data_IF_324868865579
#
_entry.id   IF_324868865579
#
_cell.length_a   1.000
_cell.length_b   1.000
_cell.length_c   1.000
_cell.angle_alpha   90.00
_cell.angle_beta   90.00
_cell.angle_gamma   90.00
#
_symmetry.space_group_name_H-M   'P 1'
#
loop_
_entity.id
_entity.type
_entity.pdbx_description
1 polymer ?
#
# COMPACT_ATOMS: atom_id res chain seq x y z
N UNK A 1 -4.38 18.59 -16.21
CA UNK A 1 -4.04 17.47 -16.55
C UNK A 1 -4.93 16.55 -16.25
N UNK A 2 -5.21 15.04 -17.16
CA UNK A 2 -5.80 13.97 -16.82
C UNK A 2 -5.28 13.69 -15.55
N UNK A 3 -5.79 13.23 -14.53
CA UNK A 3 -5.43 12.39 -13.25
C UNK A 3 -5.21 11.03 -14.01
N UNK A 4 -4.13 10.14 -12.76
CA UNK A 4 -4.45 8.37 -13.77
C UNK A 4 -5.32 7.57 -12.88
N UNK A 5 -6.04 6.96 -13.65
CA UNK A 5 -6.83 5.93 -13.41
C UNK A 5 -6.16 5.01 -11.99
N UNK A 6 -6.31 5.45 -10.99
CA UNK A 6 -5.75 4.79 -9.85
C UNK A 6 -7.09 3.85 -9.34
N UNK A 7 -6.44 2.23 -9.14
CA UNK A 7 -7.10 1.27 -7.98
C UNK A 7 -6.40 1.19 -6.93
N UNK A 8 -7.18 1.42 -5.77
CA UNK A 8 -6.58 1.16 -4.22
C UNK A 8 -7.45 -0.15 -3.69
N UNK A 9 -6.89 -1.17 -3.43
CA UNK A 9 -7.23 -2.73 -3.37
C UNK A 9 -7.02 -2.63 -1.66
N UNK A 10 -8.10 -3.35 -1.22
CA UNK A 10 -7.63 -3.96 -0.09
C UNK A 10 -8.60 -5.07 0.22
N UNK A 11 -8.26 -6.24 1.06
CA UNK A 11 -8.67 -7.56 1.75
C UNK A 11 -9.01 -6.98 3.15
N UNK A 12 -10.40 -7.43 3.59
CA UNK A 12 -10.49 -7.31 5.63
C UNK A 12 -11.38 -8.57 5.54
N UNK A 13 -11.07 -8.54 7.16
CA UNK A 13 -11.48 -9.99 8.12
C UNK A 13 -12.01 -8.66 9.24
N UNK A 14 -12.03 -7.04 9.40
CA UNK A 14 -12.46 -6.46 10.23
C UNK A 14 -13.60 -5.63 10.11
N UNK A 15 -13.96 -4.55 10.83
CA UNK A 15 -14.38 -2.95 10.94
C UNK A 15 -14.10 -2.78 9.81
N UNK A 16 -15.10 -1.57 9.00
CA UNK A 16 -14.43 -0.88 7.76
C UNK A 16 -14.22 0.48 8.40
N UNK A 17 -13.24 0.73 9.55
CA UNK A 17 -12.65 1.55 10.26
C UNK A 17 -11.81 2.12 9.36
N UNK A 18 -11.07 1.75 8.43
CA UNK A 18 -10.23 2.38 7.65
C UNK A 18 -10.35 3.25 6.48
N UNK A 19 -12.30 2.55 5.86
CA UNK A 19 -12.70 3.31 4.49
C UNK A 19 -12.78 4.74 4.30
N UNK A 20 -13.31 5.19 5.65
CA UNK A 20 -13.40 6.99 5.86
C UNK A 20 -12.02 7.55 5.58
N UNK A 21 -10.99 7.18 6.00
CA UNK A 21 -10.30 8.04 5.53
C UNK A 21 -9.46 8.23 4.11
N UNK A 22 -9.81 6.98 3.73
CA UNK A 22 -9.50 7.03 1.97
C UNK A 22 -10.42 7.90 1.20
N UNK A 23 -11.70 7.47 1.69
CA UNK A 23 -13.17 8.08 1.10
C UNK A 23 -13.03 10.24 1.18
N UNK A 24 -12.18 10.70 2.12
CA UNK A 24 -11.97 11.86 2.36
C UNK A 24 -10.67 12.21 1.70
N UNK A 25 -9.69 11.97 1.63
CA UNK A 25 -8.72 11.55 0.71
C UNK A 25 -8.85 11.86 -0.64
N UNK A 26 -9.90 10.71 -1.59
CA UNK A 26 -10.30 10.65 -2.72
C UNK A 26 -11.21 11.99 -3.00
N UNK A 27 -11.72 12.91 -1.55
CA UNK A 27 -12.46 13.84 -1.95
C UNK A 27 -11.84 15.56 -1.69
N UNK A 28 -10.82 15.36 -1.13
CA UNK A 28 -10.12 16.35 -0.88
C UNK A 28 -8.70 16.45 -1.88
N UNK A 29 -8.67 15.26 -2.73
CA UNK A 29 -7.69 15.36 -3.76
C UNK A 29 -8.90 15.65 -5.06
N UNK A 30 -10.06 15.82 -5.17
CA UNK A 30 -11.05 16.00 -6.01
C UNK A 30 -10.92 15.36 -7.18
N UNK A 31 -10.89 13.61 -6.80
CA UNK A 31 -10.35 12.33 -7.77
C UNK A 31 -11.36 11.26 -7.92
N UNK A 32 -12.69 11.90 -7.23
CA UNK A 32 -13.99 10.91 -7.58
C UNK A 32 -14.43 9.95 -8.69
N UNK A 33 -13.93 10.71 -9.96
CA UNK A 33 -13.96 9.84 -11.22
C UNK A 33 -12.77 9.34 -11.45
N UNK A 34 -12.00 9.65 -11.30
CA UNK A 34 -10.77 8.64 -11.27
C UNK A 34 -9.73 7.68 -10.56
N UNK A 35 -10.53 7.39 -8.96
CA UNK A 35 -10.00 6.49 -7.97
C UNK A 35 -11.40 5.83 -8.10
N UNK A 36 -10.88 4.34 -8.18
CA UNK A 36 -11.58 3.39 -7.91
C UNK A 36 -11.12 2.31 -6.47
N UNK A 37 -12.36 1.78 -5.60
CA UNK A 37 -11.62 1.03 -4.37
C UNK A 37 -11.93 -0.24 -4.28
N UNK A 38 -11.55 -1.44 -4.59
CA UNK A 38 -11.65 -2.65 -4.32
C UNK A 38 -11.54 -3.24 -3.04
N UNK A 39 -12.74 -3.21 -2.46
CA UNK A 39 -12.70 -3.95 -1.02
C UNK A 39 -13.08 -5.29 -1.09
N UNK A 40 -12.29 -6.42 -1.12
CA UNK A 40 -12.33 -8.02 -1.10
C UNK A 40 -12.60 -8.28 0.60
N UNK A 41 -13.45 -9.06 0.53
CA UNK A 41 -14.24 -9.46 1.64
C UNK A 41 -13.67 -11.28 1.63
N UNK A 42 -13.27 -11.52 2.79
CA UNK A 42 -13.63 -13.15 3.06
C UNK A 42 -14.40 -13.17 3.75
N UNK A 43 -14.95 -14.66 4.46
CA UNK A 43 -15.51 -15.69 4.96
C UNK A 43 -15.55 -14.71 6.74
N UNK A 44 -14.84 -14.15 7.03
CA UNK A 44 -15.36 -13.74 8.49
C UNK A 44 -15.42 -11.88 8.46
N UNK A 45 -15.32 -11.65 6.77
CA UNK A 45 -15.77 -10.12 7.03
C UNK A 45 -17.04 -9.51 7.54
N UNK A 46 -17.13 -8.93 8.14
CA UNK A 46 -18.49 -7.96 9.11
C UNK A 46 -19.34 -7.69 7.85
N UNK A 47 -20.78 -8.29 7.70
CA UNK A 47 -21.59 -7.42 7.16
C UNK A 47 -22.25 -5.93 6.91
N UNK A 48 -21.20 -5.42 8.22
CA UNK A 48 -21.14 -4.04 8.47
C UNK A 48 -20.18 -3.50 7.07
N UNK A 49 -19.19 -3.89 6.31
CA UNK A 49 -18.00 -3.96 5.06
C UNK A 49 -19.04 -3.76 4.28
N UNK A 50 -19.95 -4.20 3.61
CA UNK A 50 -20.92 -4.19 2.62
C UNK A 50 -21.91 -2.93 2.95
N UNK A 51 -21.99 -2.79 3.90
CA UNK A 51 -23.57 -1.91 4.17
C UNK A 51 -22.62 -0.14 4.17
N UNK A 52 -21.23 -0.07 4.16
CA UNK A 52 -20.68 1.01 4.23
C UNK A 52 -19.88 1.44 2.87
N UNK A 53 -19.44 0.46 1.85
CA UNK A 53 -19.17 0.57 0.56
C UNK A 53 -20.69 0.59 -0.28
N UNK A 54 -21.71 0.13 0.18
CA UNK A 54 -23.14 0.30 -0.51
C UNK A 54 -23.49 1.97 -0.76
N UNK A 55 -23.24 2.64 0.88
CA UNK A 55 -23.09 3.71 1.08
C UNK A 55 -22.42 4.71 0.70
N UNK A 56 -21.24 4.16 0.85
CA UNK A 56 -20.09 5.23 -0.17
C UNK A 56 -20.56 5.17 -1.60
N UNK A 57 -21.28 3.90 -2.36
CA UNK A 57 -21.49 4.51 -3.52
C UNK A 57 -22.75 5.39 -3.77
N UNK A 58 -23.77 5.36 -2.38
CA UNK A 58 -24.86 6.22 -2.84
C UNK A 58 -24.28 7.56 -2.76
N UNK A 59 -23.18 7.88 -2.03
CA UNK A 59 -22.64 8.90 -2.14
C UNK A 59 -21.87 9.53 -3.30
N UNK A 60 -21.81 8.84 -4.51
CA UNK A 60 -21.13 8.71 -5.75
C UNK A 60 -19.02 8.33 -5.68
N UNK A 61 -18.80 7.73 -4.71
CA UNK A 61 -17.36 7.15 -4.81
C UNK A 61 -17.65 5.43 -5.54
N UNK A 62 -16.42 5.35 -6.45
CA UNK A 62 -16.39 4.67 -7.09
C UNK A 62 -15.50 3.06 -6.57
N UNK A 63 -16.52 2.49 -6.17
CA UNK A 63 -16.65 1.29 -4.44
C UNK A 63 -16.64 0.04 -5.39
N UNK A 64 -15.65 -0.81 -5.86
CA UNK A 64 -16.08 -2.36 -5.58
C UNK A 64 -16.22 -3.17 -4.47
N UNK A 65 -17.28 -4.02 -4.02
CA UNK A 65 -16.85 -4.98 -2.86
C UNK A 65 -17.88 -6.02 -3.33
N UNK A 66 -17.40 -7.35 -3.99
CA UNK A 66 -17.75 -7.98 -4.41
C UNK A 66 -18.11 -8.91 -3.53
N UNK A 67 -19.55 -9.82 -3.32
CA UNK A 67 -20.14 -10.90 -3.16
C UNK A 67 -19.49 -11.97 -2.82
N UNK A 68 -18.80 -13.01 -2.04
CA UNK A 68 -18.20 -14.51 -1.92
C UNK A 68 -18.33 -14.89 -3.15
N UNK A 69 -19.76 -15.09 -3.37
CA UNK A 69 -20.27 -15.90 -4.92
C UNK A 69 -19.85 -14.92 -6.33
N UNK A 70 -19.93 -13.57 -6.38
CA UNK A 70 -19.31 -12.86 -6.96
C UNK A 70 -18.09 -12.88 -7.39
N UNK A 71 -17.44 -13.24 -6.06
CA UNK A 71 -15.64 -13.47 -6.11
C UNK A 71 -15.12 -14.85 -7.01
N UNK A 72 -16.16 -15.73 -6.56
CA UNK A 72 -15.64 -16.88 -7.16
C UNK A 72 -16.72 -17.14 -8.53
N UNK A 73 -17.54 -16.65 -8.92
CA UNK A 73 -17.92 -16.40 -10.40
C UNK A 73 -16.85 -15.28 -11.11
N UNK A 74 -16.25 -14.39 -10.87
CA UNK A 74 -15.01 -13.84 -11.24
C UNK A 74 -14.19 -14.49 -11.65
N UNK A 75 -13.43 -15.53 -10.64
CA UNK A 75 -12.57 -16.44 -10.86
C UNK A 75 -12.77 -17.47 -11.94
N UNK A 76 -13.64 -17.73 -11.44
CA UNK A 76 -14.47 -18.81 -13.19
C UNK A 76 -14.88 -18.02 -14.22
N UNK A 77 -15.02 -17.14 -14.23
CA UNK A 77 -15.06 -16.19 -15.90
C UNK A 77 -13.60 -16.23 -16.73
N UNK A 78 -12.64 -16.14 -15.58
CA UNK A 78 -11.07 -15.79 -15.89
C UNK A 78 -10.61 -17.31 -16.12
N UNK A 79 -11.17 -18.79 -16.02
CA UNK A 79 -11.22 -19.85 -16.49
C UNK A 79 -10.17 -20.27 -15.29
N UNK A 80 -9.92 -19.51 -13.41
CA UNK A 80 -9.03 -19.99 -12.89
C UNK A 80 -9.83 -20.54 -11.75
N UNK A 81 -9.67 -22.00 -11.47
CA UNK A 81 -10.18 -23.08 -10.51
C UNK A 81 -10.32 -21.95 -8.94
N UNK A 82 -11.50 -22.39 -8.00
CA UNK A 82 -11.37 -21.43 -6.74
C UNK A 82 -10.21 -21.37 -6.21
N UNK A 83 -9.77 -22.12 -5.87
CA UNK A 83 -8.61 -23.01 -4.80
C UNK A 83 -7.54 -21.86 -5.41
N UNK A 84 -7.50 -21.32 -6.74
CA UNK A 84 -6.02 -20.47 -7.10
C UNK A 84 -6.26 -19.66 -6.31
N UNK A 85 -7.17 -18.72 -6.08
CA UNK A 85 -7.03 -17.75 -4.36
C UNK A 85 -7.83 -18.15 -3.58
N UNK A 86 -6.91 -18.57 -2.38
CA UNK A 86 -8.35 -19.53 -1.53
C UNK A 86 -8.55 -18.53 -0.42
N UNK A 87 -9.91 -18.83 0.08
CA UNK A 87 -10.07 -18.42 1.37
C UNK A 87 -9.19 -17.84 2.67
N UNK A 88 -9.41 -17.13 3.26
CA UNK A 88 -8.85 -17.36 5.05
C UNK A 88 -7.37 -17.36 4.25
N UNK A 89 -7.03 -15.68 3.90
CA UNK A 89 -5.77 -16.08 3.18
C UNK A 89 -5.37 -14.07 2.90
N UNK A 90 -4.45 -13.43 2.91
CA UNK A 90 -4.35 -12.18 2.66
C UNK A 90 -4.48 -12.17 1.03
N UNK A 91 -3.42 -13.22 0.34
CA UNK A 91 -4.20 -13.49 -0.48
C UNK A 91 -5.33 -13.24 -1.50
N UNK A 92 -6.85 -13.89 -0.43
CA UNK A 92 -7.82 -13.01 -1.16
C UNK A 92 -7.73 -11.95 -1.82
N UNK A 93 -6.95 -10.59 -1.68
CA UNK A 93 -6.95 -9.69 -1.74
C UNK A 93 -6.32 -9.58 -3.43
N UNK A 94 -5.71 -10.39 -4.18
CA UNK A 94 -5.24 -10.71 -5.92
C UNK A 94 -6.62 -10.55 -6.11
N UNK A 95 -7.73 -11.37 -5.83
CA UNK A 95 -9.10 -11.01 -6.94
C UNK A 95 -8.90 -9.34 -7.32
N UNK A 96 -8.84 -8.69 -6.46
CA UNK A 96 -8.85 -7.23 -6.37
C UNK A 96 -7.81 -6.76 -7.55
N UNK A 97 -6.89 -6.82 -7.14
CA UNK A 97 -5.62 -6.72 -8.09
C UNK A 97 -6.02 -7.09 -10.00
N UNK A 98 -6.53 -7.96 -9.85
CA UNK A 98 -7.02 -8.91 -11.33
C UNK A 98 -8.24 -7.91 -11.95
N UNK A 99 -9.14 -7.43 -10.88
CA UNK A 99 -10.20 -6.53 -10.66
C UNK A 99 -9.75 -5.45 -11.64
N UNK A 100 -9.20 -4.98 -11.20
CA UNK A 100 -8.06 -3.50 -11.09
C UNK A 100 -7.46 -3.56 -12.26
N UNK A 101 -6.41 -4.04 -12.75
CA UNK A 101 -5.88 -4.32 -13.51
C UNK A 101 -6.87 -4.60 -14.74
N UNK A 102 -8.30 -5.39 -15.05
CA UNK A 102 -9.32 -5.79 -15.94
C UNK A 102 -10.09 -4.00 -16.23
N UNK A 103 -10.02 -3.27 -15.12
CA UNK A 103 -10.92 -1.90 -15.36
C UNK A 103 -10.00 -0.95 -15.83
N UNK A 104 -8.61 -1.20 -16.46
CA UNK A 104 -7.75 -0.99 -17.03
C UNK A 104 -7.03 0.92 -16.08
N UNK A 105 -6.41 0.29 -14.79
CA UNK A 105 -5.96 1.13 -14.11
C UNK A 105 -4.20 1.69 -14.67
N UNK A 106 -4.56 2.62 -13.95
CA UNK A 106 -2.68 3.23 -14.46
C UNK A 106 -2.03 3.10 -13.05
N UNK A 107 -2.47 2.76 -12.28
CA UNK A 107 -1.90 2.90 -11.22
C UNK A 107 -2.77 1.54 -9.99
N UNK A 108 -2.18 0.85 -9.53
CA UNK A 108 -2.89 -0.20 -8.66
C UNK A 108 -2.39 0.28 -7.32
N UNK A 109 -2.45 0.32 -6.21
CA UNK A 109 -2.34 0.54 -4.57
C UNK A 109 -2.65 -0.41 -3.94
N UNK A 110 -1.81 -1.07 -3.50
CA UNK A 110 -2.23 -2.39 -2.10
C UNK A 110 -2.41 -1.59 -0.88
N UNK A 111 -3.25 -1.50 0.00
CA UNK A 111 -3.27 -1.21 1.29
C UNK A 111 -3.80 -2.50 2.23
N UNK A 112 -3.27 -2.78 3.69
CA UNK A 112 -3.93 -3.65 4.64
C UNK A 112 -5.13 -2.95 5.18
N UNK A 113 -5.97 -3.45 5.72
CA UNK A 113 -7.02 -3.26 6.54
C UNK A 113 -7.09 -2.35 7.90
N UNK A 114 -5.63 -2.12 8.29
CA UNK A 114 -5.40 -1.99 9.61
C UNK A 114 -4.17 -0.66 9.27
N UNK A 115 -4.20 -0.60 8.02
CA UNK A 115 -3.86 1.27 7.64
C UNK A 115 -4.52 2.15 7.11
N UNK A 116 -4.17 3.67 8.20
CA UNK A 116 -4.98 4.44 7.88
C UNK A 116 -4.46 5.70 7.25
N UNK A 117 -5.28 6.30 6.52
CA UNK A 117 -4.62 7.87 6.11
C UNK A 117 -4.08 8.98 6.99
N UNK A 118 -3.09 9.20 7.23
CA UNK A 118 -2.71 10.62 7.50
C UNK A 118 -3.15 11.65 7.77
N UNK A 119 -3.98 12.84 8.16
CA UNK A 119 -4.32 14.10 7.51
C UNK A 119 -3.22 14.46 7.42
N UNK A 120 -3.63 15.88 6.23
CA UNK A 120 -2.90 16.56 5.84
C UNK A 120 -1.28 15.86 5.09
N UNK A 121 -1.74 14.84 4.76
CA UNK A 121 -0.75 14.22 3.71
C UNK A 121 -1.63 13.95 2.60
N UNK A 122 -0.94 13.82 1.44
CA UNK A 122 -1.38 13.64 -0.17
C UNK A 122 -0.77 12.54 -0.36
N UNK A 123 -2.11 11.09 0.11
CA UNK A 123 -1.56 9.95 -0.27
C UNK A 123 -1.48 9.44 -1.50
N UNK A 124 -2.68 9.89 -2.19
CA UNK A 124 -2.96 9.76 -3.70
C UNK A 124 -2.17 10.13 -4.67
N UNK A 125 -1.56 11.47 -4.26
CA UNK A 125 -0.56 12.01 -4.98
C UNK A 125 0.79 11.32 -4.93
N UNK A 126 0.88 10.93 -3.39
CA UNK A 126 2.13 10.57 -3.13
C UNK A 126 2.28 8.91 -3.98
N UNK A 127 1.22 8.32 -4.29
CA UNK A 127 1.87 7.05 -4.73
C UNK A 127 1.08 6.87 -6.46
N UNK A 128 0.40 7.90 -6.90
CA UNK A 128 0.82 8.42 -7.98
C UNK A 128 1.89 8.92 -8.91
N UNK A 129 3.19 8.60 -8.45
CA UNK A 129 4.37 8.77 -8.86
C UNK A 129 4.59 7.65 -9.82
N UNK A 130 4.14 6.24 -9.13
CA UNK A 130 4.47 5.01 -10.48
C UNK A 130 3.68 5.75 -11.83
N UNK A 131 4.85 4.51 -12.64
CA UNK A 131 4.82 4.71 -13.51
C UNK A 131 5.17 6.05 -14.52
N UNK A 132 5.76 7.22 -13.50
CA UNK A 132 5.94 8.51 -14.23
C UNK A 132 7.74 8.64 -13.52
N UNK A 133 8.03 9.64 -14.22
CA UNK A 133 9.26 9.49 -13.82
C UNK A 133 9.54 10.67 -12.58
N UNK A 134 10.24 10.29 -11.94
CA UNK A 134 10.60 10.85 -10.65
C UNK A 134 11.83 11.60 -10.62
N UNK A 135 11.71 13.01 -9.96
CA UNK A 135 13.19 13.73 -9.78
C UNK A 135 13.68 13.75 -8.24
N UNK A 136 13.02 13.19 -7.63
CA UNK A 136 13.61 12.45 -6.20
C UNK A 136 15.67 12.02 -6.48
N UNK A 137 15.84 12.25 -5.42
CA UNK A 137 17.48 11.57 -4.76
C UNK A 137 17.59 10.43 -5.34
N UNK A 138 18.40 9.70 -6.60
CA UNK A 138 18.46 8.66 -6.73
C UNK A 138 19.79 7.95 -5.37
N UNK A 139 18.86 6.88 -4.93
CA UNK A 139 20.13 6.23 -3.77
C UNK A 139 20.29 5.22 -3.94
N UNK A 140 21.99 4.81 -3.69
CA UNK A 140 22.64 3.28 -3.54
C UNK A 140 23.42 3.19 -2.51
N UNK A 141 23.16 1.82 -1.81
CA UNK A 141 24.10 1.61 -1.14
C UNK A 141 25.53 0.63 -1.69
N UNK A 142 26.13 0.64 -0.93
CA UNK A 142 27.47 -0.18 -1.47
C UNK A 142 27.65 -1.30 -1.36
N UNK A 143 26.26 -2.12 -0.76
CA UNK A 143 26.58 -3.54 -0.31
C UNK A 143 24.90 -3.88 -0.79
N UNK A 144 24.43 -2.79 -1.90
CA UNK A 144 23.02 -3.73 -2.28
C UNK A 144 21.85 -3.30 -1.67
N UNK A 145 22.00 -2.96 -0.19
CA UNK A 145 21.17 -2.87 0.78
C UNK A 145 20.33 -1.74 1.26
N UNK A 146 19.33 -1.07 0.91
CA UNK A 146 18.74 0.19 1.93
C UNK A 146 17.87 -0.13 2.83
N UNK A 147 18.16 0.37 4.11
CA UNK A 147 17.45 0.22 5.33
C UNK A 147 16.10 1.32 5.31
N UNK A 148 15.28 0.92 4.69
CA UNK A 148 13.84 1.87 4.45
C UNK A 148 13.33 2.30 5.99
N UNK A 149 13.79 1.63 7.04
CA UNK A 149 13.15 1.95 8.60
C UNK A 149 13.93 2.98 9.02
N UNK A 150 15.35 3.42 7.96
CA UNK A 150 16.25 5.01 8.68
C UNK A 150 15.64 5.79 8.32
N UNK A 151 14.42 6.14 7.35
CA UNK A 151 14.00 7.36 7.11
C UNK A 151 13.14 7.72 8.04
N UNK A 152 12.21 6.72 9.25
CA UNK A 152 11.52 7.02 10.35
C UNK A 152 12.10 7.34 11.60
N UNK A 153 11.88 8.08 12.31
CA UNK A 153 11.92 8.32 13.38
C UNK A 153 10.87 7.35 14.68
N UNK A 154 11.44 7.64 16.05
CA UNK A 154 11.12 7.07 17.24
C UNK A 154 10.93 5.31 17.57
N UNK A 155 11.85 5.05 17.04
CA UNK A 155 11.50 3.63 17.40
C UNK A 155 12.54 2.97 18.71
N UNK A 156 12.63 3.93 19.40
CA UNK A 156 12.64 3.84 21.11
C UNK A 156 14.27 3.74 21.29
N UNK A 157 15.40 3.31 20.36
CA UNK A 157 16.77 2.85 20.18
C UNK A 157 17.19 2.15 19.42
N UNK A 158 18.36 2.20 18.92
CA UNK A 158 18.70 1.89 17.62
C UNK A 158 18.41 1.64 16.64
N UNK A 159 19.03 0.77 15.95
CA UNK A 159 18.76 0.42 14.29
C UNK A 159 17.74 -0.90 14.26
N UNK A 160 16.61 -0.56 13.62
CA UNK A 160 15.40 -1.82 13.34
C UNK A 160 15.59 -1.64 11.89
N UNK A 161 15.21 -3.03 11.34
CA UNK A 161 15.40 -3.42 10.01
C UNK A 161 13.68 -4.12 9.54
N UNK A 162 13.32 -3.77 7.91
CA UNK A 162 12.32 -4.28 7.96
C UNK A 162 11.92 -6.02 8.25
N UNK A 163 10.89 -6.59 7.86
CA UNK A 163 10.58 -7.79 7.88
C UNK A 163 11.12 -8.13 6.58
N UNK A 164 12.16 -9.34 6.24
CA UNK A 164 12.65 -9.96 5.45
C UNK A 164 13.96 -9.72 4.76
N UNK A 165 14.37 -8.25 5.56
CA UNK A 165 15.72 -7.50 5.30
C UNK A 165 16.94 -8.80 5.58
N UNK A 166 17.65 -8.95 5.17
CA UNK A 166 18.73 -10.27 5.09
C UNK A 166 19.50 -10.34 6.37
N UNK A 167 19.50 -10.68 7.48
CA UNK A 167 20.41 -10.78 8.50
C UNK A 167 21.65 -10.69 8.56
N UNK A 168 22.05 -11.23 7.40
CA UNK A 168 23.90 -11.14 6.70
C UNK A 168 23.94 -9.46 6.66
N UNK A 169 23.23 -9.11 5.84
CA UNK A 169 23.29 -7.63 5.43
C UNK A 169 23.55 -6.71 7.04
N UNK A 170 22.28 -7.04 8.28
CA UNK A 170 22.52 -5.94 8.85
C UNK A 170 23.14 -5.53 9.61
N UNK A 171 24.62 -6.09 9.81
CA UNK A 171 25.58 -5.61 10.16
C UNK A 171 27.05 -5.35 9.53
N UNK A 172 26.76 -4.94 8.34
CA UNK A 172 27.56 -4.43 6.90
C UNK A 172 27.74 -2.93 7.47
N UNK A 173 28.91 -2.65 7.88
CA UNK A 173 28.92 -0.96 7.02
C UNK A 173 28.88 -1.10 6.00
N UNK A 174 27.76 0.22 5.76
CA UNK A 174 27.23 0.84 4.68
C UNK A 174 27.39 2.35 4.42
N UNK A 175 27.76 2.81 2.85
CA UNK A 175 27.70 4.04 2.60
C UNK A 175 26.47 4.38 1.31
N UNK A 176 26.24 5.09 1.69
CA UNK A 176 24.64 5.45 0.84
C UNK A 176 25.31 6.61 0.03
N UNK A 177 25.24 6.08 -1.24
CA UNK A 177 25.39 7.57 -2.11
C UNK A 177 24.01 8.17 -2.71
N UNK A 178 23.78 9.09 -2.37
CA UNK A 178 22.29 10.02 -3.33
C UNK A 178 22.84 11.42 -4.36
N UNK A 179 22.49 10.76 -5.62
CA UNK A 179 22.07 12.03 -6.64
C UNK A 179 21.53 13.34 -6.03
N UNK A 180 22.09 13.79 -6.65
CA UNK A 180 21.24 15.51 -6.34
C UNK A 180 19.86 14.87 -7.25
N UNK A 181 18.89 15.58 -6.76
CA UNK A 181 17.60 15.75 -7.48
C UNK A 181 17.23 16.43 -8.78
N UNK A 182 16.90 15.48 -9.94
CA UNK A 182 16.54 15.61 -11.23
C UNK A 182 16.69 14.97 -12.42
N UNK A 183 17.69 13.71 -11.75
CA UNK A 183 17.96 12.17 -12.44
C UNK A 183 16.59 11.51 -12.89
N UNK A 184 15.63 11.85 -14.05
CA UNK A 184 14.75 10.98 -14.18
C UNK A 184 14.64 9.22 -14.33
N UNK A 185 13.74 8.84 -13.35
CA UNK A 185 13.59 7.67 -13.40
C UNK A 185 12.82 7.17 -13.06
N UNK A 186 11.86 6.44 -14.17
CA UNK A 186 10.56 6.06 -13.46
C UNK A 186 10.65 4.84 -12.85
N UNK A 187 9.49 5.41 -11.69
CA UNK A 187 9.15 4.74 -10.78
C UNK A 187 8.34 3.73 -10.95
N UNK A 188 8.91 2.28 -10.94
CA UNK A 188 8.21 0.95 -11.28
C UNK A 188 7.16 0.85 -10.21
N UNK A 189 7.42 1.17 -8.99
CA UNK A 189 6.87 0.83 -7.80
C UNK A 189 7.17 1.69 -6.88
N UNK A 190 5.95 2.46 -5.69
CA UNK A 190 6.17 2.96 -4.89
C UNK A 190 5.81 2.31 -3.81
N UNK A 191 6.69 2.86 -2.27
CA UNK A 191 6.71 1.78 -1.10
C UNK A 191 6.19 3.40 -0.39
N UNK A 192 4.96 3.03 0.18
CA UNK A 192 4.37 4.02 1.49
C UNK A 192 5.29 3.51 2.56
N UNK A 193 5.49 4.79 3.50
CA UNK A 193 6.44 3.97 4.91
C UNK A 193 4.98 4.11 5.85
N UNK A 194 4.87 3.47 7.16
CA UNK A 194 3.98 3.69 8.21
C UNK A 194 4.46 4.00 9.21
N UNK A 195 3.46 4.72 10.41
CA UNK A 195 3.80 5.13 11.62
C UNK A 195 3.21 3.56 12.78
N UNK A 196 3.39 4.15 13.77
CA UNK A 196 3.08 3.41 14.98
C UNK A 196 3.62 1.90 14.90
N UNK A 197 3.05 0.71 14.44
CA UNK A 197 3.10 -0.71 14.64
C UNK A 197 3.67 -0.92 12.98
N UNK A 198 5.29 -1.00 12.78
CA UNK A 198 6.35 -1.30 11.78
C UNK A 198 5.86 -3.04 11.30
N UNK A 199 6.29 -3.44 10.07
CA UNK A 199 6.54 -4.51 9.63
C UNK A 199 7.83 -4.73 9.70
N UNK A 200 8.43 -5.59 10.82
CA UNK A 200 9.61 -5.78 10.95
C UNK A 200 9.24 -6.68 11.88
N UNK A 201 10.23 -7.94 11.87
CA UNK A 201 10.85 -9.19 11.84
C UNK A 201 10.05 -9.37 13.96
N UNK A 202 9.66 -10.71 14.14
CA UNK A 202 9.57 -10.40 15.56
C UNK A 202 9.99 -10.42 16.77
N UNK A 203 11.45 -11.00 16.29
CA UNK A 203 12.09 -10.34 17.07
C UNK A 203 12.66 -9.07 17.99
N UNK A 204 12.25 -7.96 16.77
CA UNK A 204 12.31 -6.53 16.92
C UNK A 204 10.84 -6.02 17.20
N UNK A 205 9.56 -6.82 17.23
CA UNK A 205 8.44 -6.46 17.97
C UNK A 205 8.95 -6.78 19.36
N UNK A 206 9.46 -8.21 19.92
CA UNK A 206 9.51 -8.41 21.23
C UNK A 206 10.46 -7.99 21.79
N UNK A 207 11.59 -7.73 21.16
CA UNK A 207 13.20 -6.70 22.03
C UNK A 207 13.02 -5.53 22.14
N UNK A 208 12.49 -4.64 21.36
CA UNK A 208 12.23 -3.15 21.10
C UNK A 208 10.47 -2.25 21.25
N UNK A 209 9.96 -3.25 20.80
CA UNK A 209 9.00 -2.26 20.59
C UNK A 209 8.75 -1.22 19.68
N UNK A 210 9.46 -1.49 18.33
CA UNK A 210 9.28 -0.50 17.40
C UNK A 210 7.76 0.56 17.41
N UNK A 211 8.32 1.32 17.22
CA UNK A 211 7.17 2.49 17.03
C UNK A 211 7.32 3.56 16.53
N UNK A 212 6.96 3.97 15.17
CA UNK A 212 7.50 5.04 14.25
C UNK A 212 6.56 6.23 14.36
N UNK A 213 7.32 7.06 14.59
CA UNK A 213 6.16 8.67 15.14
C UNK A 213 6.40 9.45 14.03
N UNK A 214 7.19 9.57 13.10
CA UNK A 214 7.96 10.48 11.80
C UNK A 214 8.23 10.41 10.80
N UNK A 215 7.87 10.66 9.94
CA UNK A 215 8.61 10.38 8.50
C UNK A 215 9.85 11.21 8.09
N UNK A 216 10.92 11.20 8.55
CA UNK A 216 11.93 12.61 8.46
C UNK A 216 12.70 12.28 7.42
N UNK A 217 13.21 11.50 6.85
CA UNK A 217 14.01 11.41 5.36
C UNK A 217 13.59 11.96 4.08
N UNK A 218 14.14 12.51 3.20
CA UNK A 218 13.78 12.56 1.82
C UNK A 218 12.96 11.60 1.09
N UNK A 219 11.82 11.89 0.24
CA UNK A 219 11.40 10.64 -0.81
C UNK A 219 13.33 10.28 -0.95
N UNK A 220 13.55 8.82 -1.86
CA UNK A 220 14.36 8.57 -2.28
C UNK A 220 13.78 7.65 -3.27
N UNK A 221 14.22 7.60 -4.45
CA UNK A 221 14.40 6.29 -5.05
C UNK A 221 15.50 5.19 -5.58
N UNK A 222 15.60 4.25 -4.93
CA UNK A 222 16.64 3.09 -5.40
C UNK A 222 16.53 2.37 -6.72
N UNK A 223 17.73 2.69 -6.73
CA UNK A 223 18.18 2.39 -8.15
C UNK A 223 18.70 0.78 -8.25
N UNK A 224 18.71 -0.29 -8.84
CA UNK A 224 19.62 -1.00 -9.03
C UNK A 224 20.82 -1.15 -9.77
#
# INVERSE_FOLDING_TARGET
>A
MSHPKTSIVVTTIFEPDFLQGYLNEIELAGQRDNVAMYVIADKKTPATVAAACAAAREQGYQIHCPTLDEQDAYLKKLDLPAEFIPWNTDNRRNIGYLMAIESGCDVLVSIDDDNFTLPETNFLAGHQVVGKPAADPVTTSSDGWFNICNLIDGWGGGEIFARGFPYYAQQNDRTLNMSEAGQSITVAMNAGLWLDEPDVDAVYRLCRRAKGTEFTGPNVVLSA
#
